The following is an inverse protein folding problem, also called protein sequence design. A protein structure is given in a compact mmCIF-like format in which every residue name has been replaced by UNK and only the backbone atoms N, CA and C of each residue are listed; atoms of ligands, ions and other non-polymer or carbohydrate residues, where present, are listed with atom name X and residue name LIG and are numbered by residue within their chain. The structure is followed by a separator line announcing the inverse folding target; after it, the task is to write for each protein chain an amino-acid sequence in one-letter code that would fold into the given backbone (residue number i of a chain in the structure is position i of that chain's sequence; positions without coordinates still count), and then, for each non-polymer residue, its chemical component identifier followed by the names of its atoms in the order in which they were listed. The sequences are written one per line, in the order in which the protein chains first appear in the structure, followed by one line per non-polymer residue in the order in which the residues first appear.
data_IF_106057374207
#
_entry.id   IF_106057374207
#
_cell.length_a   1.000
_cell.length_b   1.000
_cell.length_c   1.000
_cell.angle_alpha   90.00
_cell.angle_beta   90.00
_cell.angle_gamma   90.00
#
_symmetry.space_group_name_H-M   'P 1'
#
loop_
_entity.id
_entity.type
_entity.pdbx_description
1 polymer ?
#
# COMPACT_ATOMS: atom_id res chain seq x y z
N UNK A 1 41.75 -43.95 -55.91
CA UNK A 1 40.43 -43.55 -56.46
C UNK A 1 39.52 -44.60 -55.74
N UNK A 2 38.59 -44.24 -54.42
CA UNK A 2 38.60 -45.35 -53.70
C UNK A 2 37.08 -44.99 -53.41
N UNK A 3 36.02 -45.26 -53.13
CA UNK A 3 34.90 -45.80 -52.11
C UNK A 3 33.76 -44.91 -51.83
N UNK A 4 32.91 -45.14 -52.00
CA UNK A 4 31.34 -45.51 -51.47
C UNK A 4 31.00 -44.42 -50.32
N UNK A 5 29.36 -43.93 -50.43
CA UNK A 5 28.32 -43.82 -49.13
C UNK A 5 27.46 -42.66 -49.58
N UNK A 6 26.25 -42.90 -50.23
CA UNK A 6 25.13 -43.00 -49.87
C UNK A 6 24.43 -42.25 -48.90
N UNK A 7 23.13 -41.37 -49.60
CA UNK A 7 21.70 -41.85 -48.62
C UNK A 7 21.36 -40.14 -47.85
N UNK A 8 20.37 -38.81 -47.54
CA UNK A 8 19.73 -39.50 -48.30
C UNK A 8 18.54 -38.40 -48.74
N UNK A 9 17.88 -38.32 -49.62
CA UNK A 9 16.35 -38.27 -49.98
C UNK A 9 15.05 -38.02 -49.96
N UNK A 10 14.15 -37.39 -49.32
CA UNK A 10 12.55 -37.99 -49.41
C UNK A 10 11.79 -36.74 -49.83
N UNK A 11 10.63 -37.03 -50.07
CA UNK A 11 10.30 -36.03 -51.17
C UNK A 11 8.96 -35.64 -50.75
N UNK A 12 8.36 -34.39 -50.83
CA UNK A 12 7.14 -33.52 -51.14
C UNK A 12 5.81 -34.51 -51.08
N UNK A 13 4.53 -34.65 -50.75
CA UNK A 13 3.69 -34.60 -51.58
C UNK A 13 2.71 -34.74 -50.40
N UNK A 14 1.38 -33.46 -50.46
CA UNK A 14 0.16 -33.73 -49.96
C UNK A 14 -0.57 -32.23 -48.99
N UNK A 15 -1.45 -31.95 -50.04
CA UNK A 15 -2.50 -31.12 -50.18
C UNK A 15 -3.27 -31.93 -48.90
N UNK A 16 -3.67 -31.66 -48.28
CA UNK A 16 -5.03 -32.47 -46.85
C UNK A 16 -5.64 -31.22 -46.32
N UNK A 17 -6.78 -30.90 -46.21
CA UNK A 17 -7.52 -30.00 -45.52
C UNK A 17 -7.81 -30.13 -44.18
N UNK A 18 -7.14 -29.42 -43.65
CA UNK A 18 -8.07 -29.28 -41.89
C UNK A 18 -8.17 -27.60 -41.57
N UNK A 19 -9.49 -27.19 -42.28
CA UNK A 19 -9.86 -26.02 -41.92
C UNK A 19 -10.70 -26.26 -40.99
N UNK A 20 -10.13 -26.00 -39.27
CA UNK A 20 -10.19 -25.28 -38.02
C UNK A 20 -9.40 -24.29 -38.05
N UNK A 21 -9.23 -23.83 -38.46
CA UNK A 21 -8.53 -22.33 -37.78
C UNK A 21 -9.67 -21.01 -38.74
N UNK A 22 -10.08 -21.03 -37.74
CA UNK A 22 -11.15 -19.75 -37.92
C UNK A 22 -11.89 -19.46 -36.87
N UNK A 23 -11.62 -19.61 -35.49
CA UNK A 23 -12.44 -18.30 -34.38
C UNK A 23 -11.07 -17.57 -33.68
N UNK A 24 -10.56 -16.62 -33.95
CA UNK A 24 -10.00 -15.99 -33.19
C UNK A 24 -8.54 -15.09 -33.70
N UNK A 25 -8.86 -14.39 -34.93
CA UNK A 25 -8.03 -13.67 -34.95
C UNK A 25 -7.71 -12.41 -34.40
N UNK A 26 -7.20 -12.91 -32.92
CA UNK A 26 -6.17 -11.60 -32.30
C UNK A 26 -5.12 -11.58 -32.67
N UNK A 27 -4.36 -10.77 -33.48
CA UNK A 27 -2.54 -11.05 -33.63
C UNK A 27 -2.74 -10.17 -32.59
N UNK A 28 -1.17 -10.52 -31.54
CA UNK A 28 -0.83 -9.89 -30.52
C UNK A 28 -0.54 -8.19 -31.09
N UNK A 29 -1.08 -7.41 -30.75
CA UNK A 29 -0.87 -5.87 -31.29
C UNK A 29 0.34 -4.93 -30.63
N UNK A 30 0.72 -5.76 -30.10
CA UNK A 30 2.31 -5.44 -30.05
C UNK A 30 3.50 -6.95 -29.30
N UNK A 31 4.31 -6.73 -29.76
CA UNK A 31 5.67 -7.50 -29.05
C UNK A 31 5.71 -7.56 -27.58
N UNK A 32 5.30 -8.65 -26.85
CA UNK A 32 5.66 -8.41 -25.21
C UNK A 32 6.87 -8.33 -24.73
N UNK A 33 7.18 -6.98 -24.67
CA UNK A 33 8.76 -6.64 -24.13
C UNK A 33 9.10 -6.95 -22.84
N UNK A 34 8.42 -7.47 -21.86
CA UNK A 34 8.63 -7.68 -20.85
C UNK A 34 8.60 -8.96 -19.94
N UNK A 35 9.23 -9.65 -19.48
CA UNK A 35 9.11 -11.27 -19.23
C UNK A 35 8.03 -11.08 -17.83
N UNK A 36 7.28 -12.29 -18.22
CA UNK A 36 6.23 -12.28 -16.80
C UNK A 36 7.05 -13.07 -15.71
N UNK A 37 7.09 -12.20 -14.75
CA UNK A 37 7.57 -12.60 -13.42
C UNK A 37 6.24 -12.49 -12.05
N UNK A 38 5.12 -11.85 -11.94
CA UNK A 38 4.12 -11.87 -11.05
C UNK A 38 3.23 -12.99 -11.56
N UNK A 39 2.71 -13.63 -10.55
CA UNK A 39 1.25 -14.28 -10.27
C UNK A 39 0.91 -13.87 -9.49
N UNK A 40 -0.73 -14.22 -9.10
CA UNK A 40 -1.55 -13.78 -8.32
C UNK A 40 -1.51 -13.85 -6.70
N UNK A 41 -0.57 -14.55 -6.25
CA UNK A 41 0.12 -14.51 -4.86
C UNK A 41 1.07 -13.64 -4.60
N UNK A 42 2.02 -13.28 -5.70
CA UNK A 42 2.56 -12.51 -5.76
C UNK A 42 2.41 -10.61 -5.97
N UNK A 43 1.21 -11.13 -6.25
CA UNK A 43 0.26 -9.39 -6.66
C UNK A 43 0.04 -9.12 -5.25
N UNK A 44 -0.98 -10.38 -4.48
CA UNK A 44 -1.54 -10.20 -3.38
C UNK A 44 -0.18 -9.45 -2.11
N UNK A 45 1.08 -10.44 -2.29
CA UNK A 45 1.65 -9.96 -1.00
C UNK A 45 2.27 -8.62 -1.44
N UNK A 46 2.82 -8.09 -2.24
CA UNK A 46 2.85 -7.08 -2.63
C UNK A 46 1.96 -6.05 -2.41
N UNK A 47 0.99 -6.20 -2.92
CA UNK A 47 -0.11 -5.34 -2.71
C UNK A 47 -0.39 -5.08 -0.59
N UNK A 48 -0.15 -6.25 -0.20
CA UNK A 48 -0.36 -5.86 1.15
C UNK A 48 1.00 -5.07 2.00
N UNK A 49 1.93 -5.69 1.55
CA UNK A 49 3.36 -4.76 1.82
C UNK A 49 3.37 -3.30 1.46
N UNK A 50 2.60 -2.97 0.47
CA UNK A 50 2.43 -1.54 -0.55
C UNK A 50 1.58 -0.96 0.60
N UNK A 51 0.63 -1.42 0.91
CA UNK A 51 -0.57 -0.84 1.51
C UNK A 51 -0.10 -0.50 2.86
N UNK A 52 1.00 -1.31 3.22
CA UNK A 52 1.47 -1.19 4.76
C UNK A 52 0.10 -1.11 5.95
N UNK A 53 -0.59 -1.48 5.75
CA UNK A 53 -2.04 -0.68 7.05
C UNK A 53 -2.00 -0.38 7.92
N UNK A 54 -1.40 -1.84 8.71
CA UNK A 54 -0.88 -1.49 10.33
C UNK A 54 0.02 -0.60 10.49
N UNK A 55 0.70 -0.48 9.87
CA UNK A 55 1.91 0.34 9.93
C UNK A 55 1.69 1.44 9.57
N UNK A 56 0.53 1.97 9.01
CA UNK A 56 0.20 3.79 8.61
C UNK A 56 -0.70 4.04 9.87
N UNK A 57 -1.75 2.85 10.31
CA UNK A 57 -2.19 3.37 11.38
C UNK A 57 -1.38 3.65 12.59
N UNK A 58 -0.60 3.35 12.95
CA UNK A 58 0.44 3.62 14.23
C UNK A 58 1.50 4.78 14.26
N UNK A 59 1.77 4.78 12.82
CA UNK A 59 2.87 5.86 12.47
C UNK A 59 1.82 7.09 12.97
N UNK A 60 0.39 7.66 12.87
CA UNK A 60 -1.06 8.29 12.67
C UNK A 60 -1.52 7.90 13.64
N UNK A 61 -0.82 7.88 14.85
CA UNK A 61 -1.57 7.40 15.90
C UNK A 61 -2.60 8.92 17.02
N UNK A 62 -1.40 9.26 16.45
CA UNK A 62 -1.04 10.26 17.21
C UNK A 62 -2.94 11.49 16.78
N UNK A 63 -2.82 11.55 15.50
CA UNK A 63 -3.78 12.26 15.16
C UNK A 63 -5.66 11.17 15.52
N UNK A 64 -5.58 10.28 15.55
CA UNK A 64 -6.87 9.75 16.72
C UNK A 64 -6.95 10.02 18.07
N UNK A 65 -5.77 10.06 18.80
CA UNK A 65 -5.51 10.35 19.97
C UNK A 65 -6.16 11.77 19.97
N UNK A 66 -5.66 13.05 19.38
CA UNK A 66 -6.40 14.00 19.24
C UNK A 66 -7.92 13.90 19.01
N UNK A 67 -8.36 13.41 17.94
CA UNK A 67 -9.40 13.37 17.20
C UNK A 67 -10.23 12.13 17.16
N UNK A 68 -10.88 11.93 18.69
CA UNK A 68 -12.67 10.45 18.49
C UNK A 68 -11.45 9.27 19.01
N UNK A 69 -10.31 9.60 19.51
CA UNK A 69 -9.98 8.19 20.26
C UNK A 69 -9.74 6.87 19.75
N UNK A 70 -9.88 5.75 20.95
CA UNK A 70 -9.71 4.21 19.93
C UNK A 70 -11.32 4.14 19.00
N UNK A 71 -12.42 4.59 19.87
CA UNK A 71 -13.95 5.03 18.87
C UNK A 71 -13.46 4.73 17.62
N UNK A 72 -12.78 6.25 17.61
CA UNK A 72 -12.70 6.48 15.90
C UNK A 72 -12.03 5.70 15.09
N UNK A 73 -10.83 5.37 16.07
CA UNK A 73 -10.56 4.08 15.08
C UNK A 73 -10.37 2.78 15.08
N UNK A 74 -11.38 2.11 15.45
CA UNK A 74 -11.96 1.02 15.49
C UNK A 74 -13.65 1.67 14.22
N UNK A 75 -14.54 1.73 14.65
CA UNK A 75 -15.42 2.28 14.15
C UNK A 75 -15.13 3.38 12.50
N UNK A 76 -13.77 3.95 12.62
CA UNK A 76 -13.82 4.46 11.05
C UNK A 76 -13.22 3.48 10.46
N UNK A 77 -12.32 2.20 10.77
CA UNK A 77 -12.06 1.28 10.30
C UNK A 77 -12.75 0.68 9.21
N UNK A 78 -13.83 0.71 10.13
CA UNK A 78 -15.08 -0.39 9.02
C UNK A 78 -15.82 0.30 8.34
N UNK A 79 -15.54 2.28 8.20
CA UNK A 79 -16.42 2.63 7.34
C UNK A 79 -14.95 2.85 5.99
N UNK A 80 -14.04 3.17 6.14
CA UNK A 80 -12.76 3.23 5.60
C UNK A 80 -12.68 1.89 4.87
N UNK A 81 -12.93 0.54 5.37
CA UNK A 81 -12.54 -0.82 4.83
C UNK A 81 -13.63 -0.94 4.13
N UNK A 82 -15.10 -0.49 4.43
CA UNK A 82 -16.18 -0.73 3.32
C UNK A 82 -16.16 0.18 2.10
N UNK A 83 -15.85 1.33 2.53
CA UNK A 83 -15.50 2.18 1.62
C UNK A 83 -14.53 1.48 0.43
N UNK A 84 -13.54 1.53 0.92
CA UNK A 84 -12.23 0.59 0.09
C UNK A 84 -12.44 -0.35 -0.56
N UNK A 85 -13.30 -1.73 -0.10
CA UNK A 85 -13.85 -2.77 -1.00
C UNK A 85 -14.62 -2.56 -1.80
N UNK A 86 -15.58 -1.25 -1.40
CA UNK A 86 -16.70 -0.76 -2.61
C UNK A 86 -15.71 -0.15 -3.88
N UNK A 87 -14.62 0.80 -4.00
CA UNK A 87 -13.34 1.21 -4.26
C UNK A 87 -12.98 -0.47 -5.23
N UNK A 88 -12.65 -0.66 -4.16
CA UNK A 88 -11.59 -2.03 -4.99
C UNK A 88 -12.84 -2.61 -6.43
N UNK A 89 -13.74 -2.87 -5.86
CA UNK A 89 -14.83 -3.62 -6.91
C UNK A 89 -15.00 -2.68 -8.64
N UNK A 90 -15.33 -1.76 -8.33
CA UNK A 90 -15.41 -0.56 -8.97
C UNK A 90 -14.02 -0.58 -9.78
N UNK A 91 -13.10 -0.65 -9.01
CA UNK A 91 -11.55 -0.81 -10.03
C UNK A 91 -11.23 -1.98 -10.65
N UNK A 92 -11.48 -3.06 -10.13
CA UNK A 92 -11.71 -4.12 -10.54
C UNK A 92 -12.42 -4.54 -11.83
N UNK A 93 -13.75 -3.78 -11.88
CA UNK A 93 -14.65 -4.13 -13.64
C UNK A 93 -13.46 -3.42 -14.26
N UNK A 94 -13.07 -1.85 -13.93
CA UNK A 94 -12.23 -1.34 -14.89
C UNK A 94 -11.50 -2.17 -15.36
N UNK A 95 -10.39 -2.32 -14.71
CA UNK A 95 -9.19 -3.18 -15.09
C UNK A 95 -9.47 -4.45 -15.99
N UNK A 96 -10.96 -5.23 -15.87
CA UNK A 96 -11.67 -6.09 -16.37
C UNK A 96 -11.60 -5.44 -17.93
N UNK A 97 -12.83 -4.38 -17.87
CA UNK A 97 -12.94 -3.72 -19.04
C UNK A 97 -12.01 -3.11 -19.85
N UNK A 98 -11.12 -2.39 -19.20
CA UNK A 98 -10.43 -1.55 -20.22
C UNK A 98 -9.15 -2.74 -20.64
N UNK A 99 -8.89 -3.78 -19.90
CA UNK A 99 -7.71 -4.70 -20.50
C UNK A 99 -8.47 -5.66 -21.69
N UNK A 100 -9.51 -5.63 -21.90
CA UNK A 100 -9.88 -6.26 -22.67
C UNK A 100 -10.08 -6.39 -23.87
N UNK A 101 -10.65 -4.88 -24.42
CA UNK A 101 -10.57 -4.25 -25.54
C UNK A 101 -9.42 -3.48 -26.21
N UNK A 102 -8.44 -3.12 -24.88
CA UNK A 102 -6.93 -2.32 -25.63
C UNK A 102 -5.98 -3.31 -26.08
N UNK A 103 -5.53 -4.82 -25.23
CA UNK A 103 -4.43 -5.19 -25.61
C UNK A 103 -3.74 -4.53 -25.06
N UNK A 104 -3.47 -3.58 -23.82
CA UNK A 104 -2.60 -2.79 -23.93
C UNK A 104 -2.61 -3.03 -21.91
N UNK A 105 -1.87 -4.33 -21.99
CA UNK A 105 -1.96 -4.12 -20.11
C UNK A 105 -0.45 -2.55 -20.34
N UNK A 106 -0.54 -1.88 -19.80
CA UNK A 106 0.62 -1.00 -20.42
C UNK A 106 0.25 -0.41 -18.36
N UNK A 107 1.21 -0.10 -17.94
CA UNK A 107 1.54 0.76 -16.85
C UNK A 107 1.27 2.16 -16.62
N UNK A 108 0.83 2.51 -17.41
CA UNK A 108 0.05 3.86 -17.18
C UNK A 108 -1.23 4.19 -16.55
N UNK A 109 -1.50 3.15 -16.28
CA UNK A 109 -2.27 2.62 -15.14
C UNK A 109 -3.84 3.58 -14.95
N UNK A 110 -4.05 4.07 -14.01
CA UNK A 110 -5.36 4.94 -13.54
C UNK A 110 -6.03 6.32 -14.69
N UNK A 111 -4.63 6.75 -15.38
CA UNK A 111 -5.02 7.87 -16.20
C UNK A 111 -5.27 7.69 -17.30
N UNK A 112 -4.51 6.56 -18.11
CA UNK A 112 -5.34 5.68 -19.13
C UNK A 112 -6.46 5.48 -18.98
N UNK A 113 -6.76 4.81 -17.91
CA UNK A 113 -8.14 4.70 -17.60
C UNK A 113 -9.27 5.56 -17.83
N UNK A 114 -8.77 6.58 -17.05
CA UNK A 114 -9.77 7.95 -17.34
C UNK A 114 -9.26 8.67 -18.39
N UNK A 115 -8.96 8.61 -19.36
CA UNK A 115 -8.34 8.81 -20.44
C UNK A 115 -9.71 8.34 -22.01
N UNK A 116 -9.67 6.61 -21.44
CA UNK A 116 -10.34 6.13 -22.49
C UNK A 116 -11.89 5.68 -22.08
N UNK A 117 -12.34 6.25 -20.72
CA UNK A 117 -13.58 6.19 -20.32
C UNK A 117 -14.14 7.80 -20.16
N UNK A 118 -13.61 8.62 -20.83
CA UNK A 118 -13.98 9.96 -20.99
C UNK A 118 -14.45 10.22 -22.37
N UNK A 119 -15.29 11.07 -22.58
CA UNK A 119 -15.47 11.18 -23.77
C UNK A 119 -14.48 12.11 -25.00
N UNK A 120 -14.36 11.79 -26.08
CA UNK A 120 -13.08 12.34 -26.97
C UNK A 120 -12.46 13.60 -27.26
N UNK A 121 -14.51 14.16 -26.99
CA UNK A 121 -13.61 15.71 -26.49
C UNK A 121 -12.74 16.62 -25.32
N UNK A 122 -13.16 15.51 -24.27
CA UNK A 122 -12.49 15.63 -23.34
C UNK A 122 -11.22 14.99 -22.63
N UNK A 123 -11.22 13.86 -23.59
CA UNK A 123 -9.62 12.48 -23.04
C UNK A 123 -8.90 13.08 -23.24
N UNK A 124 -8.00 14.25 -23.26
CA UNK A 124 -6.59 14.76 -23.69
C UNK A 124 -6.57 15.57 -21.59
N UNK A 125 -7.88 16.28 -21.75
CA UNK A 125 -7.76 17.04 -20.83
C UNK A 125 -7.93 16.73 -19.33
N UNK A 126 -8.49 15.34 -19.37
CA UNK A 126 -8.75 14.27 -18.23
C UNK A 126 -7.41 13.58 -17.80
N UNK A 127 -7.24 13.10 -18.51
CA UNK A 127 -5.45 12.18 -18.59
C UNK A 127 -4.36 13.23 -18.36
N UNK A 128 -4.63 14.37 -18.71
CA UNK A 128 -3.71 15.44 -18.30
C UNK A 128 -3.89 15.71 -16.97
N UNK A 129 -4.59 16.59 -16.23
CA UNK A 129 -5.01 16.78 -14.67
C UNK A 129 -4.78 15.27 -13.73
N UNK A 130 -5.60 14.30 -14.65
CA UNK A 130 -5.27 12.86 -13.45
C UNK A 130 -3.87 12.37 -13.52
N UNK A 131 -2.84 12.34 -14.81
CA UNK A 131 -1.66 12.29 -14.58
C UNK A 131 -0.53 12.76 -13.38
N UNK A 132 -1.07 14.42 -13.47
CA UNK A 132 -0.39 15.42 -12.81
C UNK A 132 -0.82 15.29 -11.07
N UNK A 133 -2.40 15.00 -11.03
CA UNK A 133 -2.75 14.47 -9.92
C UNK A 133 -1.84 13.16 -9.15
N UNK A 134 -1.64 12.37 -10.52
CA UNK A 134 -0.64 10.80 -9.57
C UNK A 134 0.80 11.20 -9.44
N UNK A 135 1.29 12.27 -10.04
CA UNK A 135 2.56 12.73 -10.30
C UNK A 135 2.62 13.80 -8.32
N UNK A 136 1.52 14.47 -8.48
CA UNK A 136 1.93 15.03 -6.83
C UNK A 136 1.29 14.48 -5.88
N UNK A 137 0.64 13.47 -5.97
CA UNK A 137 0.29 12.69 -4.75
C UNK A 137 1.51 11.36 -4.61
N UNK A 138 2.29 10.91 -5.50
CA UNK A 138 3.84 9.83 -5.94
C UNK A 138 4.55 11.03 -5.22
N UNK A 139 5.13 11.97 -5.14
CA UNK A 139 5.61 13.21 -4.70
C UNK A 139 5.23 13.60 -3.17
N UNK A 140 4.10 13.81 -2.69
CA UNK A 140 4.06 13.71 -1.36
C UNK A 140 3.90 12.69 -0.47
N UNK A 141 3.29 11.59 -1.30
CA UNK A 141 3.71 10.13 -0.32
C UNK A 141 5.36 9.85 0.03
N UNK A 142 6.17 10.10 -1.10
CA UNK A 142 7.51 9.91 -0.96
C UNK A 142 7.86 10.58 0.22
N UNK A 143 7.57 12.16 0.36
CA UNK A 143 8.16 12.67 1.15
C UNK A 143 7.59 12.12 2.50
N UNK A 144 6.29 12.06 2.80
CA UNK A 144 5.53 11.93 3.92
C UNK A 144 5.95 10.48 4.57
N UNK A 145 6.45 9.67 3.74
CA UNK A 145 7.02 8.21 4.32
C UNK A 145 8.38 8.35 4.66
N UNK A 146 9.05 9.44 4.17
CA UNK A 146 10.50 9.85 4.78
C UNK A 146 10.46 10.74 5.84
N UNK A 147 9.43 11.39 5.95
CA UNK A 147 8.97 12.47 7.35
C UNK A 147 9.04 11.54 8.25
N UNK A 148 7.83 10.25 8.32
CA UNK A 148 8.07 9.62 9.38
C UNK A 148 9.21 8.93 9.75
N UNK A 149 9.85 7.98 9.36
CA UNK A 149 11.16 7.67 9.56
C UNK A 149 12.07 8.60 9.78
N UNK A 150 11.78 10.36 9.55
CA UNK A 150 12.72 11.28 10.59
C UNK A 150 12.22 11.07 11.69
N UNK A 151 10.84 11.47 11.71
CA UNK A 151 10.25 11.27 13.38
C UNK A 151 10.54 10.03 14.72
N UNK A 152 10.51 9.09 13.84
CA UNK A 152 10.78 7.84 14.18
C UNK A 152 12.28 7.33 14.97
N UNK A 153 12.74 7.95 13.75
CA UNK A 153 14.64 7.79 13.99
C UNK A 153 14.94 8.82 15.41
N UNK A 154 14.55 10.10 15.14
CA UNK A 154 14.75 11.16 16.80
C UNK A 154 13.77 10.87 17.25
N UNK A 155 12.96 9.91 17.65
CA UNK A 155 12.01 9.40 18.89
C UNK A 155 12.67 8.15 19.65
N UNK A 156 13.43 7.58 18.84
CA UNK A 156 14.75 6.73 19.21
C UNK A 156 15.94 7.50 19.90
N UNK A 157 16.47 8.79 19.53
CA UNK A 157 17.04 9.61 20.16
C UNK A 157 17.02 10.32 21.42
N UNK A 158 15.66 10.50 21.28
CA UNK A 158 14.98 11.23 22.46
C UNK A 158 15.16 10.21 23.69
N UNK A 159 14.56 8.87 23.44
CA UNK A 159 14.32 7.67 24.06
C UNK A 159 15.83 7.18 25.15
N UNK A 160 16.77 7.86 24.04
CA UNK A 160 17.96 7.00 24.11
C UNK A 160 18.98 7.96 25.16
N UNK A 161 18.79 9.29 24.63
CA UNK A 161 19.40 10.33 25.84
C UNK A 161 18.38 11.17 26.22
N UNK A 162 18.09 10.87 27.29
CA UNK A 162 16.82 11.87 27.76
C UNK A 162 17.16 13.25 28.29
N UNK A 163 18.76 13.01 28.16
CA UNK A 163 19.17 13.91 29.37
C UNK A 163 20.09 15.00 28.24
N UNK A 164 20.37 14.62 27.02
CA UNK A 164 20.86 15.33 26.55
C UNK A 164 20.72 15.68 24.81
N UNK A 165 19.99 14.95 24.42
CA UNK A 165 19.41 15.45 23.48
C UNK A 165 18.04 16.46 23.10
N UNK A 166 18.14 17.35 22.61
CA UNK A 166 17.32 18.50 22.37
C UNK A 166 16.25 18.46 21.05
N UNK A 167 15.16 17.78 21.02
CA UNK A 167 14.42 17.21 19.92
C UNK A 167 14.11 18.90 18.69
N UNK A 168 14.94 19.26 18.22
CA UNK A 168 14.68 20.30 16.96
C UNK A 168 13.82 20.05 15.59
N UNK A 169 12.80 20.40 15.33
CA UNK A 169 12.27 20.69 14.04
C UNK A 169 13.36 20.21 12.73
N UNK A 170 14.31 20.91 12.89
CA UNK A 170 15.22 20.84 11.85
C UNK A 170 15.79 19.33 11.84
N UNK A 171 16.39 18.98 12.90
CA UNK A 171 16.54 17.59 12.87
C UNK A 171 15.75 16.52 12.10
N UNK A 172 14.75 16.21 12.09
CA UNK A 172 13.91 15.86 11.70
C UNK A 172 13.74 16.26 9.84
N UNK A 173 14.13 17.59 9.76
CA UNK A 173 14.01 17.80 7.96
C UNK A 173 15.38 16.99 7.56
N UNK A 174 16.54 16.90 8.41
CA UNK A 174 17.73 16.48 7.83
C UNK A 174 17.88 15.34 7.73
N UNK A 175 17.44 14.08 8.48
CA UNK A 175 17.45 13.05 8.37
C UNK A 175 16.13 13.02 7.12
N UNK A 176 15.27 13.29 7.39
CA UNK A 176 14.45 12.99 6.14
C UNK A 176 15.00 13.00 4.54
N UNK A 177 15.85 14.73 4.57
CA UNK A 177 16.40 14.61 3.80
C UNK A 177 17.71 13.75 3.29
N UNK A 178 18.22 13.23 4.08
CA UNK A 178 19.30 12.18 4.04
C UNK A 178 18.68 10.58 3.79
N UNK A 179 17.43 10.64 4.46
CA UNK A 179 16.70 9.32 3.80
C UNK A 179 16.50 9.43 2.05
N UNK A 180 15.93 10.32 1.84
CA UNK A 180 15.63 10.76 0.48
C UNK A 180 16.89 10.77 -0.82
N UNK A 181 17.67 11.25 -0.52
CA UNK A 181 19.12 11.12 -0.81
C UNK A 181 19.85 9.64 -0.80
N UNK A 182 19.15 8.95 0.21
CA UNK A 182 19.93 7.23 0.10
C UNK A 182 18.76 6.64 -0.87
N UNK A 183 17.76 7.02 -0.75
CA UNK A 183 16.42 6.53 -1.52
C UNK A 183 16.69 6.79 -3.52
N UNK A 184 17.33 8.14 -3.25
CA UNK A 184 17.03 8.61 -4.87
C UNK A 184 18.76 7.90 -5.37
N UNK A 185 19.30 7.81 -4.25
CA UNK A 185 21.19 6.91 -5.13
C UNK A 185 20.52 5.78 -5.34
N UNK A 186 19.75 5.06 -4.45
CA UNK A 186 19.88 3.80 -4.85
C UNK A 186 18.48 3.66 -6.22
N UNK A 187 17.47 4.06 -6.54
CA UNK A 187 16.71 4.06 -7.22
C UNK A 187 17.71 4.69 -8.79
N UNK A 188 18.72 5.58 -8.55
CA UNK A 188 19.22 5.86 -9.75
C UNK A 188 20.63 4.83 -10.22
N UNK A 189 20.92 4.11 -9.51
CA UNK A 189 22.52 3.59 -9.18
C UNK A 189 22.35 2.24 -9.27
N UNK A 190 21.48 1.86 -8.40
CA UNK A 190 20.94 0.03 -7.91
C UNK A 190 19.64 -0.18 -7.95
N UNK A 191 18.98 0.01 -9.17
CA UNK A 191 17.59 -0.31 -9.06
C UNK A 191 17.55 -1.98 -9.06
N UNK A 192 18.36 -3.01 -9.42
CA UNK A 192 17.93 -4.33 -8.70
C UNK A 192 18.41 -4.26 -7.52
N UNK A 193 18.75 -3.62 -6.47
CA UNK A 193 18.71 -3.70 -5.38
C UNK A 193 16.83 -3.68 -4.50
N UNK A 194 15.87 -2.80 -5.69
CA UNK A 194 14.45 -2.61 -5.14
C UNK A 194 14.04 -3.88 -5.03
N UNK A 195 14.34 -5.05 -5.91
CA UNK A 195 13.75 -6.08 -5.30
C UNK A 195 14.09 -6.84 -4.08
N UNK A 196 15.50 -6.60 -3.72
CA UNK A 196 15.71 -7.53 -2.54
C UNK A 196 15.08 -6.65 -1.54
N UNK A 197 15.18 -5.57 -1.38
CA UNK A 197 14.44 -4.54 -0.19
C UNK A 197 12.96 -4.80 -0.08
N UNK A 198 12.15 -5.07 -1.70
CA UNK A 198 10.66 -5.56 -1.44
C UNK A 198 10.63 -6.64 -0.57
N UNK A 199 11.36 -7.69 -0.87
CA UNK A 199 11.42 -9.04 -0.52
C UNK A 199 11.51 -8.96 1.45
N UNK A 200 12.68 -8.08 1.96
CA UNK A 200 12.68 -7.68 2.80
C UNK A 200 11.95 -7.14 3.37
N UNK A 201 11.10 -6.15 3.02
CA UNK A 201 9.85 -5.07 3.48
C UNK A 201 8.62 -5.97 3.62
N UNK A 202 8.33 -6.79 2.77
CA UNK A 202 7.82 -7.94 2.79
C UNK A 202 7.64 -9.06 4.41
N UNK A 203 9.10 -9.19 4.32
CA UNK A 203 9.25 -10.39 5.64
C UNK A 203 9.26 -9.58 6.64
N UNK A 204 9.58 -8.31 7.02
CA UNK A 204 9.68 -7.06 7.91
C UNK A 204 8.02 -7.04 8.63
N UNK A 205 7.41 -6.59 7.10
CA UNK A 205 5.62 -6.10 7.39
C UNK A 205 5.02 -7.14 8.31
N UNK A 206 4.86 -8.94 8.05
CA UNK A 206 4.48 -9.97 8.36
C UNK A 206 4.93 -10.73 9.60
N UNK A 207 6.74 -10.41 9.82
CA UNK A 207 6.75 -10.68 11.19
C UNK A 207 6.79 -9.61 12.50
N UNK A 208 6.88 -7.89 11.84
CA UNK A 208 6.69 -7.13 12.57
C UNK A 208 4.96 -7.03 13.48
N UNK A 209 4.30 -7.52 12.63
CA UNK A 209 2.80 -7.29 12.90
C UNK A 209 3.26 -8.56 14.24
N UNK A 210 3.42 -9.92 13.65
CA UNK A 210 2.89 -10.58 14.94
C UNK A 210 4.09 -10.33 16.52
N UNK A 211 5.21 -9.42 16.04
CA UNK A 211 6.04 -9.31 17.04
C UNK A 211 5.85 -8.11 17.76
N UNK A 212 5.19 -7.11 17.31
CA UNK A 212 4.72 -6.04 18.21
C UNK A 212 3.40 -6.44 18.42
N UNK A 213 2.50 -7.14 18.09
CA UNK A 213 0.75 -7.36 18.69
C UNK A 213 1.62 -8.33 19.94
N UNK A 214 2.48 -9.37 19.84
CA UNK A 214 2.87 -10.68 20.98
C UNK A 214 3.42 -9.25 21.88
N UNK A 215 4.23 -8.35 21.81
CA UNK A 215 5.02 -7.28 22.98
C UNK A 215 3.62 -6.57 23.39
N UNK A 216 3.13 -5.87 22.81
CA UNK A 216 1.68 -4.84 23.16
C UNK A 216 0.95 -6.05 24.45
N UNK A 217 0.60 -6.92 23.63
CA UNK A 217 -0.77 -7.57 24.47
C UNK A 217 0.04 -8.53 25.79
N UNK A 218 1.69 -8.74 26.01
CA UNK A 218 2.23 -9.22 26.61
C UNK A 218 2.75 -8.23 28.35
N UNK A 219 3.24 -7.23 27.62
CA UNK A 219 3.88 -6.20 27.76
C UNK A 219 2.91 -4.97 28.78
N UNK A 220 1.93 -5.07 28.34
CA UNK A 220 0.73 -3.97 28.73
C UNK A 220 -0.05 -5.07 29.74
N UNK A 221 -0.16 -4.51 31.22
CA UNK A 221 -0.39 -4.77 32.10
C UNK A 221 -2.34 -4.37 32.34
N UNK A 222 -2.22 -3.34 32.16
CA UNK A 222 -3.61 -3.07 32.22
C UNK A 222 -4.28 -2.39 30.95
N UNK A 223 -5.39 -3.56 30.57
CA UNK A 223 -5.74 -3.19 29.14
C UNK A 223 -7.20 -2.34 29.43
N UNK A 224 -7.86 -0.99 28.24
CA UNK A 224 -8.72 -0.76 27.95
C UNK A 224 -10.16 -0.81 28.21
N UNK A 225 -11.20 -0.58 28.92
CA UNK A 225 -12.27 -1.23 29.10
C UNK A 225 -13.09 -1.01 27.50
N UNK A 226 -13.55 -2.24 27.45
CA UNK A 226 -13.99 -2.64 26.39
C UNK A 226 -15.16 -0.71 25.80
N UNK A 227 -15.98 -0.26 27.06
CA UNK A 227 -16.16 0.81 26.87
C UNK A 227 -15.53 2.36 26.18
N UNK A 228 -14.71 1.85 26.72
CA UNK A 228 -13.69 3.00 26.47
C UNK A 228 -13.66 2.76 25.04
N UNK A 229 -13.12 1.31 24.30
CA UNK A 229 -12.66 1.29 22.47
C UNK A 229 -13.87 1.85 21.74
N UNK A 230 -14.82 0.71 22.65
CA UNK A 230 -16.15 1.18 21.70
C UNK A 230 -17.40 2.19 22.10
N UNK A 231 -17.27 3.18 22.66
CA UNK A 231 -18.22 3.81 23.17
C UNK A 231 -18.29 4.74 24.24
N UNK A 232 -16.62 5.67 23.72
CA UNK A 232 -16.42 6.47 24.58
C UNK A 232 -15.23 7.55 23.47
N UNK A 233 -16.41 8.33 22.44
CA UNK A 233 -15.52 8.89 21.70
C UNK A 233 -14.61 10.32 22.62
N UNK A 234 -13.48 10.41 21.94
CA UNK A 234 -12.87 11.56 22.59
C UNK A 234 -12.66 13.24 21.68
N UNK A 235 -12.52 14.23 22.27
CA UNK A 235 -12.64 15.58 21.55
C UNK A 235 -11.41 15.85 21.96
N UNK A 236 -10.02 16.40 21.79
CA UNK A 236 -9.10 17.13 22.52
C UNK A 236 -8.50 17.37 21.34
N UNK A 237 -9.75 18.49 20.16
CA UNK A 237 -8.76 18.77 19.15
C UNK A 237 -9.65 20.29 19.51
N UNK A 238 -10.27 20.68 20.36
CA UNK A 238 -10.65 22.40 20.50
C UNK A 238 -12.18 22.07 19.39
N UNK A 239 -12.52 21.49 18.85
CA UNK A 239 -13.89 21.54 17.89
C UNK A 239 -15.08 20.99 18.96
N UNK A 240 -15.89 22.34 18.72
CA UNK A 240 -17.16 21.71 20.04
C UNK A 240 -18.22 20.69 19.02
N UNK A 241 -17.93 20.10 17.62
CA UNK A 241 -18.87 19.09 17.21
C UNK A 241 -18.25 17.53 17.36
N UNK A 242 -18.51 17.01 18.17
CA UNK A 242 -17.65 15.43 18.62
C UNK A 242 -17.95 14.67 17.33
N UNK A 243 -19.07 14.66 16.30
CA UNK A 243 -19.49 14.36 15.36
C UNK A 243 -18.23 14.66 14.01
N UNK A 244 -17.83 15.86 13.73
CA UNK A 244 -16.95 16.21 13.18
C UNK A 244 -15.51 16.46 13.58
N UNK A 245 -15.06 16.00 14.81
CA UNK A 245 -14.12 15.23 15.40
C UNK A 245 -13.99 13.77 14.94
N UNK A 246 -14.68 13.29 15.27
CA UNK A 246 -15.02 11.86 14.80
C UNK A 246 -14.43 11.62 13.28
N UNK A 247 -15.33 12.12 12.51
CA UNK A 247 -14.90 12.42 11.06
C UNK A 247 -13.28 12.84 10.74
N UNK A 248 -12.75 13.64 11.31
CA UNK A 248 -11.23 13.94 11.17
C UNK A 248 -10.21 12.69 12.12
N UNK A 249 -10.75 12.04 12.86
CA UNK A 249 -10.34 11.13 13.52
C UNK A 249 -9.79 9.58 12.58
N UNK A 250 -11.26 9.95 11.55
CA UNK A 250 -11.43 8.77 10.74
C UNK A 250 -10.02 8.75 9.39
N UNK A 251 -9.40 10.08 9.40
CA UNK A 251 -8.03 10.15 8.34
C UNK A 251 -6.99 8.99 8.30
N UNK A 252 -6.48 8.66 9.89
CA UNK A 252 -5.65 7.21 9.69
C UNK A 252 -5.70 6.28 9.16
N UNK A 253 -7.24 5.53 9.80
CA UNK A 253 -7.77 4.16 9.17
C UNK A 253 -7.91 4.21 7.54
N UNK A 254 -8.55 5.66 6.86
CA UNK A 254 -8.23 5.63 5.40
C UNK A 254 -7.37 5.88 4.62
N UNK A 255 -6.23 6.17 5.20
CA UNK A 255 -4.75 6.14 4.58
C UNK A 255 -4.30 4.55 4.72
N UNK A 256 -4.51 3.72 5.41
CA UNK A 256 -4.26 2.69 5.39
C UNK A 256 -4.78 1.60 4.65
N UNK A 257 -5.46 2.21 3.85
CA UNK A 257 -6.24 1.68 2.14
C UNK A 257 -5.77 2.74 1.08
N UNK A 258 -4.57 3.29 0.87
CA UNK A 258 -3.95 3.87 0.00
C UNK A 258 -3.33 2.45 -1.00
N UNK A 259 -3.05 3.36 -2.39
CA UNK A 259 -2.63 2.52 -2.85
C UNK A 259 -3.08 0.90 -3.79
N UNK A 260 -4.83 0.61 -3.81
CA UNK A 260 -6.01 0.16 -4.33
C UNK A 260 -5.22 -0.35 -5.66
N UNK A 261 -4.76 0.72 -6.67
CA UNK A 261 -4.46 0.45 -7.67
C UNK A 261 -3.18 -0.08 -8.20
N UNK A 262 -2.09 -0.65 -6.86
CA UNK A 262 -1.36 -0.91 -7.19
C UNK A 262 -0.74 -2.31 -8.00
N UNK A 263 -1.99 -3.35 -7.96
CA UNK A 263 -1.60 -4.74 -9.23
C UNK A 263 -1.73 -4.09 -10.47
N UNK A 264 -2.14 -3.05 -11.01
CA UNK A 264 -2.48 -2.44 -12.35
C UNK A 264 -1.39 -2.23 -12.91
N UNK A 265 -0.32 -1.81 -12.09
CA UNK A 265 1.56 -1.03 -12.25
C UNK A 265 1.84 -2.37 -12.67
N UNK A 266 2.10 -3.88 -12.47
CA UNK A 266 2.29 -4.68 -13.19
C UNK A 266 1.77 -5.83 -14.03
N UNK A 267 0.62 -4.93 -14.60
CA UNK A 267 -0.05 -5.85 -15.36
C UNK A 267 0.87 -6.41 -16.80
N UNK A 268 1.75 -5.96 -17.23
CA UNK A 268 2.66 -6.06 -18.09
C UNK A 268 3.88 -7.30 -17.68
N UNK A 269 4.06 -7.59 -16.50
CA UNK A 269 4.80 -8.27 -15.73
C UNK A 269 4.11 -9.25 -15.26
N UNK A 270 2.44 -9.43 -15.28
CA UNK A 270 1.43 -10.71 -14.45
C UNK A 270 1.73 -11.57 -15.86
N UNK A 271 1.45 -12.95 -15.16
CA UNK A 271 1.07 -14.24 -16.29
C UNK A 271 -0.47 -14.25 -16.15
N UNK A 272 -1.28 -14.00 -15.89
CA UNK A 272 -2.65 -14.05 -16.23
C UNK A 272 -3.37 -13.04 -15.66
N UNK A 273 -2.96 -11.24 -16.55
CA UNK A 273 -3.22 -10.29 -16.13
C UNK A 273 -4.93 -9.63 -16.22
N UNK A 274 -5.76 -10.50 -16.67
CA UNK A 274 -7.24 -10.27 -17.14
C UNK A 274 -7.72 -10.99 -15.84
N UNK A 275 -7.45 -11.82 -14.96
CA UNK A 275 -8.04 -12.85 -13.95
C UNK A 275 -7.31 -12.37 -12.68
N UNK A 276 -5.73 -12.29 -12.46
CA UNK A 276 -5.00 -11.52 -11.39
C UNK A 276 -5.41 -10.57 -10.79
N UNK A 277 -4.85 -9.64 -11.65
CA UNK A 277 -5.12 -8.21 -11.30
C UNK A 277 -6.36 -7.80 -10.79
N UNK A 278 -7.26 -8.01 -11.03
CA UNK A 278 -8.70 -7.35 -10.62
C UNK A 278 -9.04 -8.25 -9.44
N UNK A 279 -8.68 -9.70 -9.51
CA UNK A 279 -8.92 -10.07 -8.10
C UNK A 279 -7.77 -9.81 -7.00
N UNK A 280 -6.64 -9.29 -7.33
CA UNK A 280 -5.33 -9.17 -6.59
C UNK A 280 -5.95 -7.92 -5.98
N UNK A 281 -6.97 -6.85 -6.64
CA UNK A 281 -7.43 -5.73 -6.28
C UNK A 281 -8.20 -5.81 -4.93
N UNK A 282 -9.21 -7.13 -5.39
CA UNK A 282 -10.85 -6.80 -4.54
C UNK A 282 -9.71 -7.82 -3.24
N UNK A 283 -8.86 -8.89 -3.39
CA UNK A 283 -8.77 -9.89 -2.43
C UNK A 283 -7.55 -9.45 -1.79
N UNK A 284 -6.74 -8.17 -2.14
CA UNK A 284 -5.72 -7.02 -1.72
C UNK A 284 -6.35 -6.31 -0.62
N UNK A 285 -7.51 -5.58 -0.96
CA UNK A 285 -7.88 -4.49 -0.09
C UNK A 285 -8.66 -6.10 1.38
N UNK A 286 -9.58 -6.46 0.64
CA UNK A 286 -10.24 -7.91 1.88
C UNK A 286 -8.52 -8.26 2.74
N UNK A 287 -7.99 -8.72 2.50
CA UNK A 287 -6.67 -9.36 2.49
C UNK A 287 -6.34 -8.01 4.13
N UNK A 288 -6.01 -7.22 3.26
CA UNK A 288 -5.61 -6.04 4.04
C UNK A 288 -6.44 -5.80 5.43
N UNK A 289 -7.46 -5.75 5.40
CA UNK A 289 -8.78 -5.48 6.11
C UNK A 289 -8.42 -6.45 7.13
N UNK A 290 -8.20 -7.81 6.94
CA UNK A 290 -8.44 -9.33 8.14
C UNK A 290 -7.10 -9.08 8.60
N UNK A 291 -5.75 -8.34 8.12
CA UNK A 291 -4.70 -8.08 8.47
C UNK A 291 -4.73 -7.16 10.05
N UNK A 292 -4.84 -5.82 9.00
CA UNK A 292 -5.22 -4.35 10.08
C UNK A 292 -6.48 -4.76 11.01
N UNK A 293 -7.30 -5.25 10.97
CA UNK A 293 -8.71 -5.04 12.40
C UNK A 293 -8.01 -5.62 13.89
N UNK A 294 -7.54 -6.90 13.32
CA UNK A 294 -7.31 -7.52 15.09
C UNK A 294 -6.45 -6.78 15.36
N UNK A 295 -5.01 -5.66 14.90
CA UNK A 295 -4.04 -5.14 14.95
C UNK A 295 -4.42 -3.79 15.63
N UNK A 296 -6.17 -3.28 15.26
CA UNK A 296 -6.83 -1.93 15.41
C UNK A 296 -7.13 -2.03 16.72
N UNK A 297 -7.49 -3.51 17.31
CA UNK A 297 -8.42 -3.94 18.29
C UNK A 297 -7.04 -4.22 19.56
N UNK A 298 -6.12 -4.55 19.15
CA UNK A 298 -4.49 -4.95 19.96
C UNK A 298 -4.58 -3.36 20.27
N UNK A 299 -4.13 -2.53 19.60
CA UNK A 299 -3.50 -1.05 19.98
C UNK A 299 -4.54 -0.39 20.90
N UNK A 300 -6.13 -0.35 20.39
CA UNK A 300 -7.32 0.50 21.28
C UNK A 300 -7.22 -0.52 22.62
N UNK A 301 -6.95 -1.57 22.85
CA UNK A 301 -6.50 -2.14 24.06
C UNK A 301 -5.40 -2.15 24.72
N UNK A 302 -4.50 -1.77 24.16
CA UNK A 302 -3.09 -1.66 24.93
C UNK A 302 -2.55 -0.31 24.98
N UNK A 303 -3.00 1.04 24.54
CA UNK A 303 -2.49 1.40 24.32
C UNK A 303 -2.60 2.52 25.93
N UNK A 304 -3.37 2.32 26.48
CA UNK A 304 -3.79 3.03 28.07
C UNK A 304 -4.40 4.28 27.73
N UNK A 305 -4.41 5.30 28.72
CA UNK A 305 -5.43 6.42 28.85
C UNK A 305 -4.84 7.73 27.86
N UNK A 306 -5.57 8.14 27.12
CA UNK A 306 -5.13 8.87 26.22
C UNK A 306 -4.95 10.04 26.30
N UNK A 307 -5.24 10.52 27.43
CA UNK A 307 -4.75 12.08 28.17
C UNK A 307 -3.67 12.28 28.63
N UNK A 308 -3.26 10.78 28.84
CA UNK A 308 -1.96 10.84 29.54
C UNK A 308 -0.77 10.41 28.91
N UNK A 309 -0.72 9.82 27.47
CA UNK A 309 -0.11 9.95 26.00
C UNK A 309 -0.16 10.99 25.71
N UNK A 310 -1.04 12.03 25.71
CA UNK A 310 -0.88 13.07 24.80
C UNK A 310 -0.43 14.20 25.83
N UNK A 311 0.25 13.85 26.82
CA UNK A 311 1.46 14.52 27.44
C UNK A 311 2.99 14.56 27.74
N UNK A 312 3.05 13.05 26.85
CA UNK A 312 4.40 12.67 26.65
C UNK A 312 5.28 13.58 25.45
N UNK A 313 6.68 14.59 25.56
CA UNK A 313 6.98 14.60 24.84
C UNK A 313 7.29 14.24 23.48
N UNK A 314 7.33 12.57 23.42
CA UNK A 314 7.64 11.24 22.33
C UNK A 314 6.31 11.30 21.43
N UNK A 315 4.93 11.49 21.93
CA UNK A 315 3.52 11.25 21.45
C UNK A 315 3.65 11.70 19.97
N UNK A 316 3.97 12.75 19.60
CA UNK A 316 4.09 13.73 18.56
C UNK A 316 4.71 13.16 17.44
N UNK A 317 5.83 12.59 17.59
CA UNK A 317 7.01 11.73 16.99
C UNK A 317 6.87 10.56 17.00
N UNK A 318 6.58 9.87 17.89
CA UNK A 318 6.09 8.61 17.99
C UNK A 318 5.19 7.57 18.77
N UNK A 319 4.03 7.87 18.35
CA UNK A 319 2.72 7.40 19.51
C UNK A 319 3.14 5.46 19.74
N UNK A 320 3.64 4.72 19.28
CA UNK A 320 4.28 3.69 19.08
C UNK A 320 4.85 3.58 20.50
N UNK A 321 5.99 3.95 20.56
CA UNK A 321 6.95 3.96 21.41
C UNK A 321 6.54 4.38 22.64
N UNK A 322 5.82 5.32 22.58
CA UNK A 322 5.13 6.18 23.87
C UNK A 322 4.41 5.05 24.29
N UNK A 323 3.53 4.30 23.63
CA UNK A 323 2.10 3.45 24.33
C UNK A 323 3.03 2.21 24.74
N UNK A 324 4.19 1.61 24.51
CA UNK A 324 5.27 0.52 24.39
C UNK A 324 5.96 0.99 25.92
N UNK A 325 6.68 1.98 26.12
CA UNK A 325 7.31 2.77 27.19
C UNK A 325 5.79 2.80 28.73
N UNK A 326 5.06 3.24 27.94
CA UNK A 326 3.98 3.00 28.93
C UNK A 326 3.42 1.80 29.60
N UNK A 327 3.43 0.89 28.90
CA UNK A 327 3.34 -0.55 29.27
C UNK A 327 3.60 -1.51 30.28
#
# INVERSE_FOLDING_TARGET
MDMTKHQNEKPAIGEGSDDSASVTGAQPLFDQVLRKRYNFTTLITMFLCVSAGWECIVSNLFQSLVTGGPTALVWGFFISATASQAMAFSLAELARQVVFPSMMPTVAGQYHWAMRLSPPKYSRQVGWYSAWILVFMTAVASVTATLIVGMQIQSMAVIAYPNTYDPERWHVFAILALTQFIALTINVFRPRMLHYLSIMATVLHFLGFFLITVILLVMTKEKNSAKMVFATPLNNSGWKSDGLTFLIGILPTTAAFMSIDNPARFTEETEFPLMDVPRAMVWGVAGGSFLTFPFILVIAFCMGEPQDLLKSPIVHLNPLAQVIESS
#
